data_IF_286069319413
#
_entry.id   IF_286069319413
#
_cell.length_a   1.000
_cell.length_b   1.000
_cell.length_c   1.000
_cell.angle_alpha   90.00
_cell.angle_beta   90.00
_cell.angle_gamma   90.00
#
_symmetry.space_group_name_H-M   'P 1'
#
loop_
_entity.id
_entity.type
_entity.pdbx_description
1 polymer ?
#
# COMPACT_ATOMS: atom_id res chain seq x y z
N UNK A 1 -34.37 -69.35 21.86
CA UNK A 1 -33.65 -68.72 21.20
C UNK A 1 -33.73 -67.76 20.75
N UNK A 2 -33.04 -66.73 21.99
CA UNK A 2 -33.60 -64.92 21.61
C UNK A 2 -32.17 -64.55 20.93
N UNK A 3 -31.96 -63.56 19.68
CA UNK A 3 -31.59 -63.01 18.92
C UNK A 3 -31.19 -61.42 19.24
N UNK A 4 -30.38 -60.83 19.77
CA UNK A 4 -29.99 -59.60 20.68
C UNK A 4 -29.52 -59.29 19.31
N UNK A 5 -30.52 -58.14 18.57
CA UNK A 5 -29.99 -57.37 17.89
C UNK A 5 -29.04 -55.91 18.17
N UNK A 6 -27.32 -55.95 18.03
CA UNK A 6 -26.74 -54.69 18.55
C UNK A 6 -26.92 -53.71 17.38
N UNK A 7 -28.02 -52.20 17.91
CA UNK A 7 -27.65 -51.35 16.86
C UNK A 7 -26.55 -50.68 17.25
N UNK A 8 -25.70 -50.49 16.45
CA UNK A 8 -24.59 -49.48 16.36
C UNK A 8 -24.97 -47.85 15.88
N UNK A 9 -25.04 -47.33 17.10
CA UNK A 9 -25.28 -45.84 16.81
C UNK A 9 -23.68 -44.95 15.92
N UNK A 10 -23.76 -44.63 15.04
CA UNK A 10 -22.19 -43.95 14.20
C UNK A 10 -22.64 -42.53 14.80
N UNK A 11 -22.04 -41.83 16.05
CA UNK A 11 -21.69 -40.94 15.58
C UNK A 11 -20.84 -39.89 15.15
N UNK A 12 -21.33 -39.22 14.23
CA UNK A 12 -20.29 -38.13 13.64
C UNK A 12 -20.41 -37.07 14.06
N UNK A 13 -18.67 -36.87 14.35
CA UNK A 13 -18.18 -35.47 14.44
C UNK A 13 -17.94 -34.93 13.44
N UNK A 14 -18.72 -34.06 13.38
CA UNK A 14 -18.96 -32.37 12.60
C UNK A 14 -17.60 -31.73 13.39
N UNK A 15 -16.26 -31.89 13.08
CA UNK A 15 -15.10 -31.30 13.25
C UNK A 15 -15.77 -29.46 12.57
N UNK A 16 -15.57 -28.77 13.58
CA UNK A 16 -15.84 -27.26 12.99
C UNK A 16 -14.85 -26.14 11.77
N UNK A 17 -15.29 -26.55 11.00
CA UNK A 17 -13.74 -26.09 10.06
C UNK A 17 -13.97 -24.50 10.07
N UNK A 18 -12.66 -24.31 11.05
CA UNK A 18 -12.11 -22.90 11.31
C UNK A 18 -12.10 -21.89 10.42
N UNK A 19 -12.33 -21.19 9.35
CA UNK A 19 -11.71 -20.19 8.58
C UNK A 19 -10.62 -19.80 9.30
N UNK A 20 -9.71 -19.66 8.89
CA UNK A 20 -8.98 -18.55 9.26
C UNK A 20 -9.17 -17.71 8.44
N UNK A 21 -9.96 -16.25 9.17
CA UNK A 21 -9.94 -15.14 8.21
C UNK A 21 -8.38 -14.27 8.67
N UNK A 22 -7.75 -14.15 7.46
CA UNK A 22 -6.28 -13.31 7.43
C UNK A 22 -6.37 -12.73 8.42
N UNK A 23 -5.46 -12.19 9.51
CA UNK A 23 -5.83 -10.87 9.79
C UNK A 23 -4.91 -9.95 9.00
N UNK A 24 -5.80 -8.91 8.65
CA UNK A 24 -5.12 -7.79 8.40
C UNK A 24 -3.75 -7.24 8.45
N UNK A 25 -2.79 -7.15 7.57
CA UNK A 25 -1.22 -6.34 8.38
C UNK A 25 -1.71 -4.81 8.52
N UNK A 26 -1.31 -4.50 10.08
CA UNK A 26 -1.31 -3.31 10.20
C UNK A 26 -0.18 -2.70 9.57
N UNK A 27 -0.96 -1.34 8.93
CA UNK A 27 -0.20 -1.03 7.51
C UNK A 27 0.25 0.74 8.48
N UNK A 28 1.29 1.42 7.58
CA UNK A 28 1.62 2.87 7.69
C UNK A 28 1.64 3.35 6.08
N UNK A 29 0.69 3.92 5.73
CA UNK A 29 1.00 4.31 4.55
C UNK A 29 1.20 5.76 4.39
N UNK A 30 2.57 6.30 3.97
CA UNK A 30 3.09 7.30 4.43
C UNK A 30 2.31 8.22 2.56
N UNK A 31 2.54 10.02 2.53
CA UNK A 31 1.89 9.91 1.60
C UNK A 31 3.09 10.33 0.16
N UNK A 32 2.96 10.52 -0.86
CA UNK A 32 3.70 10.50 -2.20
C UNK A 32 4.20 11.31 -2.13
N UNK A 33 5.71 11.26 -2.61
CA UNK A 33 6.55 12.26 -3.10
C UNK A 33 6.33 12.49 -4.51
N UNK A 34 6.88 13.96 -5.04
CA UNK A 34 7.27 14.50 -5.95
C UNK A 34 8.61 14.47 -6.42
N UNK A 35 9.06 14.22 -7.43
CA UNK A 35 10.15 14.55 -7.89
C UNK A 35 10.66 14.74 -9.49
N UNK A 36 9.95 16.14 -9.59
CA UNK A 36 10.08 16.86 -10.73
C UNK A 36 11.42 17.31 -11.33
N UNK A 37 11.41 16.30 -12.25
CA UNK A 37 13.16 17.06 -13.25
C UNK A 37 13.03 17.26 -14.55
N UNK A 38 11.76 17.80 -14.70
CA UNK A 38 11.59 18.20 -15.87
C UNK A 38 12.22 19.77 -16.03
N UNK A 39 12.23 20.46 -17.28
CA UNK A 39 12.38 21.75 -17.50
C UNK A 39 11.38 22.79 -17.00
N UNK A 40 10.25 22.20 -17.21
CA UNK A 40 9.11 22.71 -16.26
C UNK A 40 9.32 22.99 -14.80
N UNK A 41 9.30 22.11 -14.05
CA UNK A 41 9.69 21.97 -12.44
C UNK A 41 10.80 22.87 -12.61
N UNK A 42 12.05 23.18 -13.19
CA UNK A 42 13.04 24.20 -12.26
C UNK A 42 12.92 25.04 -12.84
N UNK A 43 11.89 25.93 -14.17
CA UNK A 43 11.71 26.96 -14.23
C UNK A 43 10.70 27.27 -13.59
N UNK A 44 9.79 26.83 -12.85
CA UNK A 44 8.56 27.84 -12.79
C UNK A 44 7.76 26.82 -10.73
N UNK A 45 8.67 25.70 -10.93
CA UNK A 45 8.49 25.01 -9.37
C UNK A 45 7.27 24.38 -9.15
N UNK A 46 7.08 23.81 -8.23
CA UNK A 46 5.87 22.93 -7.77
C UNK A 46 4.44 23.52 -8.36
N UNK A 47 3.65 23.11 -8.88
CA UNK A 47 2.03 23.02 -9.70
C UNK A 47 1.15 23.07 -8.69
N UNK A 48 0.48 23.62 -8.50
CA UNK A 48 -0.87 23.14 -7.11
C UNK A 48 -1.52 22.23 -8.18
N UNK A 49 -1.76 21.90 -9.06
CA UNK A 49 -2.04 20.97 -10.28
C UNK A 49 -1.45 19.47 -9.64
N UNK A 50 -0.38 19.56 -9.29
CA UNK A 50 0.15 18.42 -9.33
C UNK A 50 0.17 17.93 -8.01
N UNK A 51 0.42 19.15 -6.86
CA UNK A 51 0.05 18.85 -5.21
C UNK A 51 -1.27 18.34 -5.32
N UNK A 52 -2.03 18.57 -6.00
CA UNK A 52 -4.06 17.63 -5.55
C UNK A 52 -3.94 16.22 -6.45
N UNK A 53 -2.87 16.08 -7.65
CA UNK A 53 -2.92 14.81 -7.73
C UNK A 53 -2.12 14.06 -7.00
N UNK A 54 -1.24 14.27 -6.05
CA UNK A 54 -0.51 13.63 -5.01
C UNK A 54 -1.58 13.23 -3.94
N UNK A 55 -1.88 14.60 -3.33
CA UNK A 55 -3.30 14.06 -2.37
C UNK A 55 -4.59 12.98 -2.79
N UNK A 56 -4.62 13.52 -4.13
CA UNK A 56 -5.89 12.06 -4.83
C UNK A 56 -4.92 10.60 -4.75
N UNK A 57 -4.00 10.28 -4.94
CA UNK A 57 -2.94 9.26 -4.73
C UNK A 57 -3.18 8.65 -3.52
N UNK A 58 -2.88 9.74 -2.49
CA UNK A 58 -2.51 9.33 -1.04
C UNK A 58 -4.26 8.31 -0.80
N UNK A 59 -5.32 8.90 -1.42
CA UNK A 59 -6.39 9.08 -0.95
C UNK A 59 -7.06 7.55 -1.41
N UNK A 60 -6.54 7.17 -3.18
CA UNK A 60 -6.40 6.24 -3.79
C UNK A 60 -5.87 5.26 -3.08
N UNK A 61 -4.63 5.40 -2.87
CA UNK A 61 -3.35 4.32 -2.61
C UNK A 61 -4.17 3.55 -1.16
N UNK A 62 -4.36 4.71 0.29
CA UNK A 62 -5.11 3.78 1.19
C UNK A 62 -6.82 3.13 1.00
N UNK A 63 -7.32 4.11 -0.05
CA UNK A 63 -8.99 3.17 -0.10
C UNK A 63 -8.81 1.76 -0.78
N UNK A 64 -8.05 1.40 -1.77
CA UNK A 64 -7.74 0.55 -2.44
C UNK A 64 -6.91 -0.84 -1.58
N UNK A 65 -5.73 -0.32 -0.55
CA UNK A 65 -5.09 -1.04 0.09
C UNK A 65 -6.19 -1.69 1.17
N UNK A 66 -6.97 -0.66 1.53
CA UNK A 66 -8.52 -0.98 2.54
C UNK A 66 -9.19 -2.47 2.36
N UNK A 67 -9.39 -2.11 0.75
CA UNK A 67 -10.24 -2.61 0.38
C UNK A 67 -10.21 -4.01 0.06
N UNK A 68 -8.61 -3.86 -0.40
CA UNK A 68 -8.25 -5.60 -0.62
C UNK A 68 -8.26 -6.65 0.49
N UNK A 69 -8.03 -6.04 1.53
CA UNK A 69 -8.56 -6.96 2.94
C UNK A 69 -6.90 -7.69 3.10
N UNK A 70 -5.96 -6.79 2.88
CA UNK A 70 -4.81 -7.30 2.87
C UNK A 70 -4.56 -6.61 4.60
N UNK A 71 -4.57 -5.25 4.48
CA UNK A 71 -3.90 -4.10 5.23
C UNK A 71 -4.96 -3.64 6.20
N UNK A 72 -4.90 -3.35 7.38
CA UNK A 72 -5.32 -2.32 8.31
C UNK A 72 -4.33 -1.06 8.36
N UNK A 73 -5.10 -0.10 7.45
CA UNK A 73 -3.88 1.08 7.34
C UNK A 73 -4.67 1.95 8.83
N UNK A 74 -2.95 1.98 9.48
CA UNK A 74 -3.05 3.10 10.64
C UNK A 74 -3.18 4.47 10.21
N UNK A 75 -3.66 5.21 11.17
CA UNK A 75 -3.70 6.92 10.91
C UNK A 75 -2.12 7.11 11.40
N UNK A 76 -1.79 8.01 10.98
CA UNK A 76 -0.41 8.82 11.02
C UNK A 76 -0.13 8.88 12.38
N UNK A 77 -1.06 10.15 12.92
CA UNK A 77 -1.48 10.62 13.79
C UNK A 77 0.01 11.46 14.21
N UNK A 78 0.20 11.01 15.47
CA UNK A 78 1.81 11.89 16.14
C UNK A 78 2.70 12.29 14.78
N UNK A 79 2.89 11.00 13.80
CA UNK A 79 4.73 10.81 12.91
C UNK A 79 3.77 11.96 11.79
N UNK A 80 2.65 12.14 11.56
CA UNK A 80 2.17 12.95 10.29
C UNK A 80 2.69 14.36 10.15
N UNK A 81 3.49 15.18 11.36
CA UNK A 81 3.78 16.66 10.71
C UNK A 81 5.39 16.23 10.88
N UNK A 82 6.05 15.37 11.27
CA UNK A 82 7.36 14.94 11.00
C UNK A 82 7.63 14.38 9.88
N UNK A 83 6.85 13.71 9.02
CA UNK A 83 6.91 12.93 8.12
C UNK A 83 6.46 13.82 6.62
N UNK A 84 5.42 14.76 6.91
CA UNK A 84 5.47 16.21 6.11
C UNK A 84 6.19 16.56 4.97
N UNK A 85 7.39 16.50 5.70
CA UNK A 85 8.79 17.25 5.33
C UNK A 85 9.69 16.89 4.61
N UNK A 86 9.62 15.42 4.72
CA UNK A 86 10.74 14.41 4.39
C UNK A 86 10.28 13.35 3.43
N UNK A 87 11.26 13.68 2.13
CA UNK A 87 11.28 12.86 1.16
C UNK A 87 10.87 11.10 1.48
N UNK A 88 9.75 10.53 2.14
CA UNK A 88 9.91 8.60 2.29
C UNK A 88 10.10 8.11 1.58
N UNK A 89 10.41 8.54 0.20
CA UNK A 89 10.40 7.22 -0.46
C UNK A 89 11.86 7.40 -0.50
N UNK A 90 13.02 8.35 -0.21
CA UNK A 90 14.66 8.26 -0.13
C UNK A 90 14.99 8.50 1.13
N UNK A 91 14.28 8.22 2.15
CA UNK A 91 14.74 8.67 3.82
C UNK A 91 15.58 7.72 4.12
N UNK A 92 16.03 6.36 3.47
CA UNK A 92 16.70 5.53 3.34
C UNK A 92 16.68 4.53 4.89
N UNK A 93 15.60 4.58 4.98
CA UNK A 93 14.31 3.00 6.06
C UNK A 93 13.71 4.01 7.50
N UNK A 94 13.74 5.49 7.15
CA UNK A 94 12.70 6.38 8.14
C UNK A 94 11.61 5.93 8.13
N UNK A 95 10.99 5.45 7.00
CA UNK A 95 9.65 5.19 6.67
C UNK A 95 9.56 3.42 7.75
N UNK A 96 10.50 3.06 8.20
CA UNK A 96 10.29 1.94 8.82
C UNK A 96 9.96 2.15 10.39
N UNK A 97 10.92 3.10 10.68
CA UNK A 97 11.02 4.28 12.48
C UNK A 97 9.82 4.70 12.47
N UNK A 98 9.61 5.61 11.69
CA UNK A 98 7.92 6.13 11.69
C UNK A 98 6.94 5.19 11.58
N UNK A 99 6.90 3.76 11.04
CA UNK A 99 5.49 3.01 10.63
C UNK A 99 5.93 2.11 12.33
N UNK A 100 6.54 1.91 13.02
CA UNK A 100 7.09 1.31 14.28
C UNK A 100 6.68 2.17 15.18
N UNK A 101 6.44 3.89 15.06
CA UNK A 101 6.32 4.79 16.36
C UNK A 101 4.84 4.32 16.88
N UNK A 102 4.08 4.33 15.21
CA UNK A 102 2.53 4.01 15.75
C UNK A 102 2.48 2.43 15.28
N UNK A 103 2.94 1.40 15.51
CA UNK A 103 2.91 0.19 15.49
C UNK A 103 2.36 -0.58 14.44
N UNK A 104 2.71 -0.07 13.24
CA UNK A 104 2.69 -0.77 11.93
C UNK A 104 3.36 -1.94 11.85
N UNK A 105 3.22 -3.19 11.06
CA UNK A 105 3.94 -3.92 10.63
C UNK A 105 4.49 -4.06 8.65
N UNK A 106 4.19 -2.93 8.40
CA UNK A 106 4.60 -2.67 6.67
C UNK A 106 4.18 -1.39 7.18
N UNK A 107 5.43 -0.78 5.77
CA UNK A 107 5.61 0.88 5.57
C UNK A 107 5.57 0.75 4.31
N UNK A 108 4.28 2.05 3.86
CA UNK A 108 3.91 1.71 2.01
C UNK A 108 4.44 3.05 1.79
N UNK A 109 5.65 3.51 1.30
CA UNK A 109 6.40 5.13 0.45
C UNK A 109 5.50 4.79 -0.77
N UNK A 110 5.34 5.89 -1.87
CA UNK A 110 5.28 6.57 -2.83
C UNK A 110 5.86 6.93 -3.48
N UNK A 111 6.22 7.49 -4.44
CA UNK A 111 6.74 8.80 -5.36
C UNK A 111 6.48 8.54 -6.85
N UNK A 112 6.42 10.01 -7.31
CA UNK A 112 5.84 9.86 -8.65
C UNK A 112 6.77 10.76 -9.26
N UNK A 113 8.08 10.38 -10.05
CA UNK A 113 8.94 10.63 -11.01
C UNK A 113 8.54 11.69 -12.38
N UNK A 114 8.71 12.86 -12.44
CA UNK A 114 8.22 13.53 -13.62
C UNK A 114 9.72 14.08 -14.46
N UNK A 115 9.73 13.30 -15.41
CA UNK A 115 10.45 13.52 -16.66
C UNK A 115 9.67 14.77 -17.47
N UNK A 116 8.90 14.68 -17.54
CA UNK A 116 8.19 16.04 -18.85
C UNK A 116 6.91 15.82 -18.34
N UNK A 117 5.77 16.73 -19.16
CA UNK A 117 3.94 16.50 -18.87
C UNK A 117 3.75 15.21 -19.53
N UNK A 118 3.99 14.55 -20.38
CA UNK A 118 4.39 13.47 -21.26
C UNK A 118 4.26 12.06 -20.48
N UNK A 119 5.96 12.02 -19.69
CA UNK A 119 6.56 10.59 -19.12
C UNK A 119 6.48 11.34 -17.75
N UNK A 120 6.09 10.33 -16.73
CA UNK A 120 6.29 10.09 -16.12
C UNK A 120 6.06 8.45 -15.04
N UNK A 121 6.50 8.27 -14.26
CA UNK A 121 6.44 7.04 -13.16
C UNK A 121 6.27 6.81 -12.36
N UNK A 122 5.07 6.30 -11.73
CA UNK A 122 4.32 5.84 -10.33
C UNK A 122 5.17 4.94 -9.60
N UNK A 123 6.30 5.19 -8.41
CA UNK A 123 6.90 3.87 -7.77
C UNK A 123 5.59 3.81 -6.41
N UNK A 124 5.94 2.55 -5.90
CA UNK A 124 5.63 2.17 -4.75
C UNK A 124 6.32 1.27 -4.05
N UNK A 125 6.75 1.45 -2.70
CA UNK A 125 7.92 0.44 -2.41
C UNK A 125 6.59 -0.03 -0.53
N UNK A 126 7.32 -1.21 -0.50
CA UNK A 126 6.29 -1.66 1.01
C UNK A 126 7.68 -2.64 1.78
N UNK A 127 8.06 -1.86 2.63
CA UNK A 127 9.12 -2.83 3.32
C UNK A 127 8.26 -3.15 5.09
N UNK A 128 9.10 -4.18 4.89
CA UNK A 128 8.57 -4.94 6.38
C UNK A 128 9.16 -4.39 7.68
N UNK A 129 8.84 -3.76 8.69
CA UNK A 129 9.10 -2.69 9.57
C UNK A 129 9.54 -3.32 10.82
N UNK A 130 9.67 -4.84 10.93
CA UNK A 130 10.33 -5.63 11.78
C UNK A 130 12.01 -5.78 11.10
N UNK A 131 12.26 -6.68 9.68
CA UNK A 131 13.29 -6.76 9.40
C UNK A 131 14.16 -5.52 8.65
N UNK A 132 13.49 -4.36 8.73
CA UNK A 132 13.81 -2.96 7.42
C UNK A 132 14.17 -3.63 6.54
N UNK A 133 13.38 -4.20 5.68
CA UNK A 133 13.78 -5.01 4.32
C UNK A 133 12.38 -4.77 3.84
N UNK A 134 12.88 -4.21 1.95
CA UNK A 134 11.87 -3.92 1.18
C UNK A 134 10.93 -5.94 0.68
N UNK A 135 10.07 -5.68 1.12
CA UNK A 135 9.41 -7.26 0.78
C UNK A 135 8.38 -7.09 -0.28
N UNK A 136 7.81 -5.37 -0.71
CA UNK A 136 7.36 -5.68 -2.73
C UNK A 136 7.93 -4.18 -3.00
N UNK A 137 8.19 -4.03 -4.31
CA UNK A 137 8.31 -2.87 -4.85
C UNK A 137 8.22 -2.46 -6.33
N UNK A 138 7.07 -1.96 -6.76
CA UNK A 138 6.85 -1.62 -8.32
C UNK A 138 6.82 -0.84 -8.57
N UNK A 139 6.87 -0.53 -9.99
CA UNK A 139 6.85 0.77 -10.64
C UNK A 139 5.83 0.33 -12.17
N UNK A 140 5.33 1.77 -11.96
CA UNK A 140 4.68 1.79 -14.03
C UNK A 140 4.82 3.44 -14.76
N UNK A 141 5.03 3.30 -15.71
CA UNK A 141 5.10 4.49 -16.56
C UNK A 141 3.68 4.65 -16.99
N UNK A 142 3.44 5.92 -16.79
CA UNK A 142 2.25 6.63 -17.27
C UNK A 142 2.81 7.99 -18.13
N UNK A 143 1.36 7.94 -19.21
CA UNK A 143 1.24 9.32 -20.54
C UNK A 143 0.67 9.85 -20.27
N UNK A 144 1.56 11.03 -20.01
CA UNK A 144 0.54 12.31 -19.72
C UNK A 144 -0.39 13.11 -18.27
N UNK A 145 0.53 13.86 -17.67
CA UNK A 145 0.07 14.41 -16.77
C UNK A 145 -1.14 14.94 -16.21
N UNK A 146 -2.09 14.13 -16.40
CA UNK A 146 -3.76 14.23 -16.23
C UNK A 146 -3.94 13.41 -14.76
N UNK A 147 -5.06 13.62 -14.73
CA UNK A 147 -5.52 13.22 -12.74
C UNK A 147 -6.22 11.82 -13.85
N UNK A 148 -6.74 11.49 -14.74
CA UNK A 148 -7.08 10.11 -15.23
C UNK A 148 -5.90 9.06 -15.10
N UNK A 149 -4.36 9.56 -15.66
CA UNK A 149 -3.52 8.77 -16.07
C UNK A 149 -2.81 8.23 -14.73
N UNK A 150 -2.66 9.21 -13.78
CA UNK A 150 -2.09 8.94 -12.69
C UNK A 150 -2.86 7.77 -11.85
N UNK A 151 -4.95 8.09 -11.44
CA UNK A 151 -5.15 7.40 -11.34
C UNK A 151 -5.31 5.60 -11.49
N UNK A 152 -5.50 5.87 -13.03
CA UNK A 152 -5.50 4.71 -13.82
C UNK A 152 -3.67 3.61 -13.48
N UNK A 153 -2.68 4.77 -13.37
CA UNK A 153 -1.36 4.48 -12.88
C UNK A 153 -1.22 3.22 -12.12
N UNK A 154 -2.00 4.06 -11.08
CA UNK A 154 -1.63 3.76 -9.58
C UNK A 154 -2.56 2.34 -9.16
N UNK A 155 -3.23 2.27 -10.03
CA UNK A 155 -4.51 1.19 -10.44
C UNK A 155 -3.90 -0.34 -10.68
N UNK A 156 -3.26 0.14 -11.65
CA UNK A 156 -2.83 -0.87 -12.53
C UNK A 156 -0.98 -1.41 -11.67
N UNK A 157 -0.87 -0.34 -11.30
CA UNK A 157 0.35 -0.73 -10.56
C UNK A 157 0.23 -1.83 -9.60
N UNK A 158 -0.76 -1.45 -8.53
CA UNK A 158 -1.47 -2.20 -7.23
C UNK A 158 -1.88 -3.41 -7.84
N UNK A 159 -2.82 -3.79 -8.74
CA UNK A 159 -3.76 -5.13 -9.50
C UNK A 159 -2.69 -6.21 -10.21
N UNK A 160 -1.79 -5.66 -10.93
CA UNK A 160 -1.10 -6.25 -11.81
C UNK A 160 0.61 -6.16 -11.37
N UNK A 161 0.83 -5.27 -10.51
CA UNK A 161 1.99 -5.73 -10.01
C UNK A 161 2.88 -6.29 -8.85
N UNK A 162 1.95 -5.57 -7.94
CA UNK A 162 1.75 -5.31 -6.21
C UNK A 162 1.19 -6.53 -5.73
N UNK A 163 -0.15 -7.06 -5.92
CA UNK A 163 -0.77 -7.87 -5.85
C UNK A 163 -0.87 -7.77 -4.22
N UNK A 164 -1.76 -6.75 -3.74
CA UNK A 164 -1.84 -6.55 -2.09
C UNK A 164 -2.15 -7.75 -1.03
N UNK A 165 -3.28 -8.48 -1.73
CA UNK A 165 -3.66 -9.61 -1.50
C UNK A 165 -2.96 -10.93 -0.98
N UNK A 166 -1.82 -10.57 -1.49
CA UNK A 166 -0.43 -11.65 -1.32
C UNK A 166 0.74 -11.22 -0.19
N UNK A 167 0.28 -10.30 0.37
CA UNK A 167 0.91 -9.13 1.80
C UNK A 167 1.31 -10.19 2.85
#
# INVERSE_FOLDING_TARGET
MRTLSCLLLACSCLAPIRVWAGSSVPTAVFNFDLHDTSLQGEEQGPKPAEQGRLHALDEQLRSLLAKSGCCTILPLGKVAEKTASIDMSNCNGCDADFAREIGARLAVTGSVQKVSNLILNINLSVRDVASGQVVHAGSVDIRGNTDESWSRGLSYLLRDRLHPNQW
#
